data_IF_487902392304
#
_entry.id   IF_487902392304
#
_cell.length_a   1.000
_cell.length_b   1.000
_cell.length_c   1.000
_cell.angle_alpha   90.00
_cell.angle_beta   90.00
_cell.angle_gamma   90.00
#
_symmetry.space_group_name_H-M   'P 1'
#
loop_
_entity.id
_entity.type
_entity.pdbx_description
1 polymer ?
#
# COMPACT_ATOMS: atom_id res chain seq x y z
N UNK A 1 -8.63 -5.16 25.30
CA UNK A 1 -8.18 -5.86 24.02
C UNK A 1 -7.00 -5.50 23.45
N UNK A 2 -6.05 -5.47 24.53
CA UNK A 2 -4.07 -4.86 24.13
C UNK A 2 -3.57 -5.84 23.13
N UNK A 3 -3.72 -7.18 23.51
CA UNK A 3 -2.69 -8.21 22.62
C UNK A 3 -3.21 -7.72 20.94
N UNK A 4 -4.19 -7.98 20.37
CA UNK A 4 -3.96 -7.62 19.18
C UNK A 4 -2.82 -6.76 18.57
N UNK A 5 -3.50 -5.43 19.11
CA UNK A 5 -2.23 -4.37 18.29
C UNK A 5 -0.82 -4.52 18.75
N UNK A 6 -0.41 -4.59 19.65
CA UNK A 6 0.79 -5.49 19.88
C UNK A 6 1.82 -6.71 18.84
N UNK A 7 0.94 -7.26 17.88
CA UNK A 7 0.96 -8.11 17.29
C UNK A 7 1.94 -7.65 15.69
N UNK A 8 0.30 -6.90 15.64
CA UNK A 8 0.24 -5.90 14.35
C UNK A 8 1.32 -4.82 14.20
N UNK A 9 1.89 -3.97 15.14
CA UNK A 9 2.47 -2.96 14.99
C UNK A 9 4.20 -3.99 14.83
N UNK A 10 4.06 -5.29 15.82
CA UNK A 10 5.83 -5.80 15.19
C UNK A 10 5.88 -6.45 13.98
N UNK A 11 5.04 -7.04 13.17
CA UNK A 11 4.48 -7.89 11.86
C UNK A 11 4.98 -6.53 10.98
N UNK A 12 4.73 -5.29 11.10
CA UNK A 12 4.37 -4.07 9.98
C UNK A 12 5.95 -3.41 10.31
N UNK A 13 6.75 -3.52 11.38
CA UNK A 13 7.54 -3.29 11.63
C UNK A 13 8.86 -4.24 10.59
N UNK A 14 8.49 -5.05 10.76
CA UNK A 14 9.27 -6.70 10.54
C UNK A 14 9.42 -6.38 8.95
N UNK A 15 8.08 -6.22 8.34
CA UNK A 15 7.56 -6.30 6.90
C UNK A 15 8.23 -4.94 6.24
N UNK A 16 8.28 -3.84 6.90
CA UNK A 16 8.60 -2.48 6.49
C UNK A 16 10.54 -2.95 6.24
N UNK A 17 10.72 -3.26 7.11
CA UNK A 17 12.21 -3.94 6.86
C UNK A 17 12.76 -4.51 6.38
N UNK A 18 12.08 -5.63 5.78
CA UNK A 18 12.33 -6.40 4.67
C UNK A 18 11.74 -5.68 3.21
N UNK A 19 10.99 -5.01 3.57
CA UNK A 19 10.99 -4.34 1.76
C UNK A 19 11.75 -3.52 1.29
N UNK A 20 12.59 -2.75 2.77
CA UNK A 20 13.06 -1.87 2.59
C UNK A 20 14.90 -2.59 1.96
N UNK A 21 15.06 -3.21 2.92
CA UNK A 21 15.94 -4.35 2.03
C UNK A 21 16.10 -5.06 0.80
N UNK A 22 15.17 -5.32 0.80
CA UNK A 22 14.61 -5.59 -0.84
C UNK A 22 14.72 -4.76 -1.92
N UNK A 23 14.86 -3.53 -1.84
CA UNK A 23 15.01 -2.82 -2.35
C UNK A 23 13.72 -1.87 -3.18
N UNK A 24 12.27 -2.77 -2.27
CA UNK A 24 10.98 -2.28 -2.69
C UNK A 24 10.63 -0.74 -2.80
N UNK A 25 10.24 -0.14 -3.87
CA UNK A 25 9.54 1.15 -4.31
C UNK A 25 8.07 1.49 -3.14
N UNK A 26 8.53 2.73 -3.18
CA UNK A 26 7.54 3.39 -1.69
C UNK A 26 6.02 2.71 -2.40
N UNK A 27 5.57 2.73 -3.51
CA UNK A 27 4.16 2.44 -3.75
C UNK A 27 3.91 0.61 -3.74
N UNK A 28 5.09 -0.01 -4.02
CA UNK A 28 4.83 -1.45 -3.02
C UNK A 28 4.62 -1.48 -1.73
N UNK A 29 5.50 -0.83 -0.82
CA UNK A 29 5.08 -0.59 0.33
C UNK A 29 3.85 0.28 0.74
N UNK A 30 3.25 1.16 0.48
CA UNK A 30 1.81 1.58 0.37
C UNK A 30 0.71 0.53 0.05
N UNK A 31 0.73 0.12 -1.29
CA UNK A 31 0.24 -1.28 -1.66
C UNK A 31 0.01 -2.45 -0.69
N UNK A 32 0.92 -3.05 -0.42
CA UNK A 32 1.18 -3.70 1.14
C UNK A 32 0.11 -3.62 1.98
N UNK A 33 0.27 -2.29 2.74
CA UNK A 33 0.14 -1.77 4.16
C UNK A 33 -1.68 -1.36 3.79
N UNK A 34 -1.93 -0.92 2.82
CA UNK A 34 -3.39 -1.50 1.95
C UNK A 34 -4.29 -2.32 1.81
N UNK A 35 -3.47 -3.78 1.39
CA UNK A 35 -3.49 -4.75 1.11
C UNK A 35 -3.44 -5.37 2.80
N UNK A 36 -2.34 -5.75 3.53
CA UNK A 36 -2.44 -5.81 5.00
C UNK A 36 -3.68 -5.16 5.89
N UNK A 37 -3.60 -4.19 5.58
CA UNK A 37 -5.52 -3.52 6.53
C UNK A 37 -6.54 -4.25 5.82
N UNK A 38 -6.97 -4.69 4.66
CA UNK A 38 -7.86 -4.91 4.27
C UNK A 38 -7.97 -6.85 4.77
N UNK A 39 -6.80 -7.09 4.40
CA UNK A 39 -6.70 -8.85 4.17
C UNK A 39 -5.36 -9.10 4.87
N UNK A 40 -5.27 -9.13 6.45
CA UNK A 40 -4.13 -10.02 7.53
C UNK A 40 -3.12 -10.74 6.98
N UNK A 41 -4.09 -11.59 6.07
CA UNK A 41 -2.97 -13.02 5.42
C UNK A 41 -2.50 -12.49 4.37
N UNK A 42 -1.42 -11.54 4.16
CA UNK A 42 -0.44 -11.64 3.71
C UNK A 42 1.08 -11.21 4.17
N UNK A 43 1.74 -11.48 2.99
CA UNK A 43 3.39 -11.45 3.44
C UNK A 43 4.69 -11.03 2.34
N UNK A 44 5.46 -10.80 3.01
CA UNK A 44 6.40 -10.37 1.52
C UNK A 44 7.13 -11.73 1.29
N UNK A 45 7.41 -11.80 -0.16
CA UNK A 45 8.50 -12.67 -0.51
C UNK A 45 9.15 -12.35 -1.78
N UNK A 46 10.36 -11.90 -0.75
CA UNK A 46 11.33 -11.12 -1.85
C UNK A 46 11.25 -9.37 -2.14
N UNK A 47 10.51 -9.51 -3.52
CA UNK A 47 9.73 -8.32 -3.91
C UNK A 47 8.72 -8.55 -4.28
N UNK A 48 7.63 -9.70 -4.24
CA UNK A 48 6.68 -9.89 -4.51
C UNK A 48 5.81 -9.84 -2.82
N UNK A 49 4.08 -9.63 -3.15
CA UNK A 49 3.08 -9.33 -2.23
C UNK A 49 2.28 -10.77 -2.52
N UNK A 50 2.84 -11.70 -1.43
CA UNK A 50 2.14 -12.74 -1.39
C UNK A 50 0.92 -12.85 -0.35
N UNK A 51 -0.78 -12.93 -1.05
CA UNK A 51 -1.76 -12.83 -0.53
C UNK A 51 -2.40 -14.39 -0.35
N UNK A 52 -2.94 -14.54 0.77
CA UNK A 52 -3.54 -16.24 1.26
C UNK A 52 -2.94 -17.56 0.71
N UNK A 53 -1.24 -16.76 0.00
CA UNK A 53 -0.76 -18.32 -0.55
C UNK A 53 -1.30 -18.33 -1.74
N UNK A 54 -2.18 -17.85 -2.68
CA UNK A 54 -3.19 -17.93 -4.11
C UNK A 54 -2.96 -16.56 -4.35
N UNK A 55 -2.67 -15.96 -4.02
CA UNK A 55 -2.03 -14.40 -5.40
C UNK A 55 -0.79 -13.85 -4.66
N UNK A 56 -0.33 -13.23 -6.13
CA UNK A 56 1.05 -12.97 -5.50
C UNK A 56 1.36 -11.38 -6.44
N UNK A 57 1.39 -10.80 -6.02
CA UNK A 57 1.78 -9.32 -6.41
C UNK A 57 3.21 -9.11 -6.80
N UNK A 58 3.58 -8.75 -8.79
CA UNK A 58 5.14 -8.59 -8.82
C UNK A 58 4.73 -7.54 -9.01
N UNK A 59 6.23 -6.67 -8.43
CA UNK A 59 6.72 -5.35 -9.11
C UNK A 59 6.95 -5.00 -10.70
N UNK A 60 5.84 -4.08 -11.41
CA UNK A 60 5.76 -2.79 -11.12
C UNK A 60 3.96 -2.86 -10.33
N UNK A 61 3.97 -3.88 -9.27
CA UNK A 61 2.74 -3.51 -8.47
C UNK A 61 1.21 -3.48 -8.90
N UNK A 62 0.71 -3.66 -10.25
CA UNK A 62 -0.01 -2.95 -11.04
C UNK A 62 -1.34 -4.14 -11.05
N UNK A 63 -2.66 -3.69 -11.16
CA UNK A 63 -3.65 -4.71 -10.99
C UNK A 63 -3.40 -6.07 -12.15
N UNK A 64 -2.65 -5.58 -13.28
CA UNK A 64 -2.14 -6.33 -14.61
C UNK A 64 -1.01 -7.65 -13.94
N UNK A 65 -0.06 -7.05 -13.18
CA UNK A 65 0.79 -8.07 -12.38
C UNK A 65 0.36 -8.92 -11.07
N UNK A 66 -1.21 -8.84 -10.62
CA UNK A 66 -1.95 -9.80 -9.73
C UNK A 66 -1.73 -11.08 -10.58
N UNK A 67 -1.13 -12.02 -10.52
CA UNK A 67 -0.81 -13.24 -10.78
C UNK A 67 -1.77 -14.50 -9.48
N UNK A 68 -2.21 -15.43 -10.01
CA UNK A 68 -2.72 -16.01 -8.77
C UNK A 68 -3.94 -16.97 -9.33
N UNK A 69 -4.28 -17.93 -8.36
CA UNK A 69 -5.76 -18.62 -8.69
C UNK A 69 -6.98 -17.76 -8.87
N UNK A 70 -7.26 -18.39 -10.53
CA UNK A 70 -8.43 -17.65 -10.60
C UNK A 70 -9.42 -18.20 -9.43
N UNK A 71 -9.90 -16.74 -9.08
CA UNK A 71 -11.27 -16.96 -7.94
C UNK A 71 -11.68 -15.49 -7.57
N UNK A 72 -12.33 -15.87 -6.01
CA UNK A 72 -12.54 -14.37 -5.55
C UNK A 72 -11.79 -13.61 -5.05
N UNK A 73 -10.23 -14.28 -4.58
CA UNK A 73 -9.17 -13.49 -3.83
C UNK A 73 -8.56 -12.71 -4.87
N UNK A 74 -8.42 -13.28 -6.08
CA UNK A 74 -7.47 -12.81 -7.28
C UNK A 74 -8.48 -11.52 -7.71
N UNK A 75 -10.01 -11.62 -7.96
CA UNK A 75 -10.82 -10.42 -8.41
C UNK A 75 -10.63 -9.32 -7.06
N UNK A 76 -10.79 -9.84 -5.90
CA UNK A 76 -10.67 -8.97 -4.38
C UNK A 76 -9.35 -7.96 -4.46
N UNK A 77 -8.13 -8.70 -4.64
CA UNK A 77 -6.97 -8.46 -4.48
C UNK A 77 -6.80 -7.11 -5.79
N UNK A 78 -7.47 -7.32 -6.89
CA UNK A 78 -7.18 -5.99 -7.92
C UNK A 78 -8.26 -5.57 -7.79
N UNK A 79 -9.67 -5.34 -7.12
CA UNK A 79 -10.13 -4.27 -6.60
C UNK A 79 -9.39 -3.74 -5.25
N UNK A 80 -8.72 -3.81 -4.41
CA UNK A 80 -8.01 -3.26 -3.55
C UNK A 80 -6.68 -2.58 -4.18
N UNK A 81 -5.80 -2.99 -5.31
CA UNK A 81 -4.67 -2.41 -5.80
C UNK A 81 -5.63 -1.42 -7.07
N UNK A 82 -6.28 -1.41 -7.45
CA UNK A 82 -6.90 -0.32 -8.62
C UNK A 82 -7.89 0.74 -7.55
N UNK A 83 -8.15 0.41 -6.52
CA UNK A 83 -8.75 1.43 -5.34
C UNK A 83 -7.52 2.12 -4.88
N UNK A 84 -6.30 1.56 -4.29
CA UNK A 84 -5.40 2.00 -3.88
C UNK A 84 -4.55 3.21 -4.92
N UNK A 85 -4.30 2.78 -6.31
CA UNK A 85 -4.06 3.70 -6.74
C UNK A 85 -4.60 4.96 -7.01
N UNK A 86 -6.51 4.72 -6.95
CA UNK A 86 -7.17 6.11 -6.96
C UNK A 86 -7.09 7.16 -5.96
N UNK A 87 -6.89 6.02 -4.48
CA UNK A 87 -6.47 7.26 -3.58
C UNK A 87 -5.12 7.39 -3.55
N UNK A 88 -4.09 6.98 -3.84
CA UNK A 88 -3.34 7.38 -3.92
C UNK A 88 -2.94 9.03 -4.90
N UNK A 89 -3.38 8.84 -6.13
CA UNK A 89 -3.61 9.66 -6.37
C UNK A 89 -4.52 10.69 -6.41
N UNK A 90 -6.39 10.97 -5.82
CA UNK A 90 -6.54 11.85 -4.41
C UNK A 90 -5.69 12.85 -3.57
N UNK A 91 -5.19 11.57 -2.94
CA UNK A 91 -4.22 12.15 -2.03
C UNK A 91 -3.06 13.21 -2.15
N UNK A 92 -2.38 12.76 -3.41
CA UNK A 92 -1.46 13.85 -4.23
C UNK A 92 -2.05 15.09 -4.41
N UNK A 93 -3.13 14.93 -4.85
CA UNK A 93 -4.00 16.56 -5.44
C UNK A 93 -4.39 16.84 -4.08
N UNK A 94 -5.51 16.70 -3.18
CA UNK A 94 -5.50 16.97 -2.09
C UNK A 94 -4.38 17.70 -1.55
N UNK A 95 -2.89 17.09 -1.48
CA UNK A 95 -2.10 17.40 -0.91
C UNK A 95 -1.05 18.46 -1.66
N UNK A 96 -1.09 19.24 -2.77
CA UNK A 96 -0.73 20.04 -3.62
C UNK A 96 -1.88 21.03 -3.51
N UNK A 97 -3.07 20.94 -3.14
CA UNK A 97 -3.85 22.14 -3.37
C UNK A 97 -3.58 22.73 -2.00
N UNK A 98 -3.76 22.27 -0.54
CA UNK A 98 -2.95 23.04 0.56
C UNK A 98 -1.57 23.51 0.65
N UNK A 99 -0.24 22.92 -0.12
CA UNK A 99 0.74 23.72 -0.22
C UNK A 99 0.79 25.05 -1.60
N UNK A 100 -0.55 25.33 -2.62
CA UNK A 100 -0.18 26.51 -2.99
C UNK A 100 -1.11 27.61 -2.36
N UNK A 101 -2.16 26.88 -1.70
CA UNK A 101 -3.08 28.00 -0.58
C UNK A 101 -2.42 28.65 0.42
N UNK A 102 -1.10 28.32 0.93
CA UNK A 102 0.15 28.99 2.17
C UNK A 102 0.88 29.57 1.57
N UNK A 103 1.19 29.93 0.00
CA UNK A 103 1.67 30.66 -0.28
C UNK A 103 1.36 32.26 -0.52
N UNK A 104 -0.33 32.68 -0.83
CA UNK A 104 -1.07 33.18 -1.08
C UNK A 104 -1.22 34.29 0.13
N UNK A 105 -1.35 33.57 1.38
CA UNK A 105 -1.35 34.43 2.84
C UNK A 105 -0.37 34.77 3.41
N UNK A 106 0.65 34.79 2.78
CA UNK A 106 2.06 35.24 3.19
C UNK A 106 2.42 36.21 3.03
N UNK A 107 2.17 36.25 1.06
CA UNK A 107 2.05 37.88 0.62
C UNK A 107 0.89 38.98 1.04
N UNK A 108 0.27 38.73 1.61
CA UNK A 108 -1.35 39.84 1.79
C UNK A 108 -1.03 40.55 2.82
N UNK A 109 0.08 40.20 3.36
CA UNK A 109 0.36 40.53 4.99
C UNK A 109 1.59 41.72 5.32
N UNK A 110 2.22 41.98 4.39
CA UNK A 110 3.31 42.92 3.90
C UNK A 110 2.90 44.64 3.52
#
# INVERSE_FOLDING_TARGET
QLANKARTEKEEKMSQAYAISAGVSLEGQQLFQTIHKTIKDCKWQEKNIVVMEEVVIAPPYQVENCKGKEGSALSHVRKIVEKHFRDVESQKVLQRSQAQQTQKDTSLSS
#
